data_IF_871449565224
#
_entry.id   IF_871449565224
#
_cell.length_a   1.000
_cell.length_b   1.000
_cell.length_c   1.000
_cell.angle_alpha   90.00
_cell.angle_beta   90.00
_cell.angle_gamma   90.00
#
_symmetry.space_group_name_H-M   'P 1'
#
loop_
_entity.id
_entity.type
_entity.pdbx_description
1 polymer ?
#
# COMPACT_ATOMS: atom_id res chain seq x y z
N UNK A 1 -19.26 -18.31 20.27
CA UNK A 1 -18.19 -17.56 19.09
C UNK A 1 -18.99 -16.18 18.93
N UNK A 2 -18.09 -15.11 18.58
CA UNK A 2 -19.25 -14.00 18.23
C UNK A 2 -19.39 -14.31 16.98
N UNK A 3 -20.83 -13.73 16.27
CA UNK A 3 -21.03 -14.11 14.84
C UNK A 3 -19.87 -12.95 14.12
N UNK A 4 -19.50 -13.07 12.90
CA UNK A 4 -18.59 -12.82 12.18
C UNK A 4 -19.57 -11.84 10.68
N UNK A 5 -18.91 -10.90 11.23
CA UNK A 5 -19.84 -9.99 10.16
C UNK A 5 -19.79 -10.28 8.70
N UNK A 6 -20.36 -10.61 7.74
CA UNK A 6 -19.61 -10.86 6.45
C UNK A 6 -18.87 -10.41 6.20
N UNK A 7 -18.52 -8.98 5.83
CA UNK A 7 -16.89 -8.17 5.27
C UNK A 7 -15.66 -9.23 6.29
N UNK A 8 -15.80 -9.44 7.30
CA UNK A 8 -14.65 -10.04 8.27
C UNK A 8 -14.67 -11.38 7.16
N UNK A 9 -15.81 -12.25 7.31
CA UNK A 9 -15.61 -13.62 7.36
C UNK A 9 -14.89 -13.59 5.56
N UNK A 10 -15.41 -12.81 4.66
CA UNK A 10 -14.41 -13.01 3.60
C UNK A 10 -12.98 -12.04 3.53
N UNK A 11 -12.86 -11.32 4.59
CA UNK A 11 -11.26 -11.64 4.83
C UNK A 11 -10.42 -12.52 5.44
N UNK A 12 -10.80 -12.69 6.20
CA UNK A 12 -10.44 -13.84 6.84
C UNK A 12 -10.17 -15.36 6.04
N UNK A 13 -10.89 -15.30 5.43
CA UNK A 13 -10.97 -16.39 3.99
C UNK A 13 -10.03 -16.19 3.14
N UNK A 14 -9.68 -14.75 2.95
CA UNK A 14 -9.03 -14.29 1.54
C UNK A 14 -7.04 -14.37 2.15
N UNK A 15 -7.06 -14.33 3.84
CA UNK A 15 -5.76 -14.03 4.29
C UNK A 15 -5.42 -15.59 4.18
N UNK A 16 -6.48 -16.19 4.45
CA UNK A 16 -6.14 -18.48 4.54
C UNK A 16 -5.65 -18.76 2.95
N UNK A 17 -6.01 -17.61 2.30
CA UNK A 17 -6.24 -18.17 0.32
C UNK A 17 -4.20 -18.70 0.36
N UNK A 18 -3.68 -19.74 0.44
CA UNK A 18 -2.39 -20.06 0.41
C UNK A 18 -2.17 -20.15 -1.34
N UNK A 19 -3.24 -20.26 -1.84
CA UNK A 19 -2.96 -20.39 -3.46
C UNK A 19 -2.34 -19.30 -3.95
N UNK A 20 -2.66 -18.06 -3.11
CA UNK A 20 -2.32 -16.24 -3.69
C UNK A 20 -0.66 -16.31 -3.55
N UNK A 21 -0.15 -17.35 -2.51
CA UNK A 21 1.00 -17.03 -2.52
C UNK A 21 2.04 -16.78 -3.53
N UNK A 22 2.44 -17.71 -3.96
CA UNK A 22 3.07 -18.18 -5.32
C UNK A 22 3.15 -16.76 -6.04
N UNK A 23 1.79 -17.04 -6.76
CA UNK A 23 1.95 -15.45 -7.85
C UNK A 23 1.87 -14.24 -7.35
N UNK A 24 1.15 -13.65 -5.83
CA UNK A 24 1.63 -12.48 -4.89
C UNK A 24 3.14 -12.30 -5.10
N UNK A 25 4.24 -13.12 -4.33
CA UNK A 25 5.44 -13.43 -4.67
C UNK A 25 6.05 -13.20 -6.07
N UNK A 26 5.75 -13.86 -6.83
CA UNK A 26 6.12 -13.54 -8.30
C UNK A 26 5.73 -11.99 -8.85
N UNK A 27 4.82 -11.29 -8.41
CA UNK A 27 3.93 -9.73 -9.35
C UNK A 27 5.29 -8.90 -7.90
N UNK A 28 5.68 -9.67 -6.49
CA UNK A 28 6.19 -8.95 -5.77
C UNK A 28 7.68 -8.64 -6.07
N UNK A 29 8.66 -9.42 -6.44
CA UNK A 29 9.32 -10.05 -6.46
C UNK A 29 10.02 -8.61 -8.06
N UNK A 30 8.99 -8.86 -8.97
CA UNK A 30 9.48 -7.69 -10.23
C UNK A 30 9.24 -6.74 -9.75
N UNK A 31 7.90 -6.15 -9.15
CA UNK A 31 8.07 -5.02 -8.56
C UNK A 31 8.92 -4.54 -8.02
N UNK A 32 9.42 -5.28 -6.59
CA UNK A 32 10.81 -4.68 -5.94
C UNK A 32 11.91 -4.47 -7.01
N UNK A 33 12.34 -5.23 -8.29
CA UNK A 33 13.50 -5.30 -9.13
C UNK A 33 12.93 -3.74 -9.70
N UNK A 34 11.64 -3.80 -9.97
CA UNK A 34 11.61 -2.45 -11.41
C UNK A 34 11.59 -1.22 -10.11
N UNK A 35 11.27 -1.02 -9.09
CA UNK A 35 11.33 -0.13 -8.51
C UNK A 35 12.85 0.41 -7.28
N UNK A 36 13.36 -0.48 -8.12
CA UNK A 36 14.64 -0.47 -6.83
C UNK A 36 16.00 0.67 -7.13
N UNK A 37 15.77 1.25 -8.26
CA UNK A 37 16.43 2.54 -8.34
C UNK A 37 15.72 3.58 -7.00
N UNK A 38 17.22 4.16 -6.20
CA UNK A 38 16.83 4.69 -5.07
C UNK A 38 16.23 6.29 -5.37
N UNK A 39 16.20 7.00 -6.14
CA UNK A 39 15.48 8.21 -6.34
C UNK A 39 14.12 8.11 -6.99
N UNK A 40 13.86 6.61 -7.64
CA UNK A 40 12.36 6.34 -7.67
C UNK A 40 11.67 6.18 -6.50
N UNK A 41 12.24 5.03 -5.50
CA UNK A 41 11.90 4.68 -4.18
C UNK A 41 11.43 5.55 -3.52
N UNK A 42 12.38 6.52 -3.20
CA UNK A 42 12.30 7.71 -2.29
C UNK A 42 11.08 8.59 -2.78
N UNK A 43 10.60 8.61 -4.11
CA UNK A 43 9.79 9.73 -4.20
C UNK A 43 8.09 8.59 -4.34
N UNK A 44 8.25 7.52 -4.65
CA UNK A 44 7.32 6.80 -4.42
C UNK A 44 6.81 6.39 -3.01
N UNK A 45 7.46 6.17 -2.36
CA UNK A 45 7.83 5.71 -0.93
C UNK A 45 7.15 6.86 -0.34
N UNK A 46 6.96 8.38 -0.25
CA UNK A 46 6.89 9.16 -0.13
C UNK A 46 7.77 9.65 0.90
N UNK A 47 9.23 9.25 1.32
CA UNK A 47 10.30 9.57 2.31
C UNK A 47 10.57 10.67 2.09
N UNK A 48 10.87 11.56 0.68
CA UNK A 48 11.00 13.11 0.42
C UNK A 48 10.03 14.05 1.00
N UNK A 49 8.57 13.70 1.33
CA UNK A 49 7.45 14.59 1.52
C UNK A 49 6.92 14.24 3.10
N UNK A 50 7.54 13.08 3.57
CA UNK A 50 7.55 12.46 5.32
C UNK A 50 6.48 11.94 5.28
N UNK A 51 5.32 11.33 3.72
CA UNK A 51 4.29 11.22 3.94
C UNK A 51 3.98 9.99 3.09
N UNK A 52 2.95 8.80 3.42
CA UNK A 52 2.75 7.70 2.72
C UNK A 52 2.11 8.79 0.84
N UNK A 53 2.48 8.34 -0.32
CA UNK A 53 2.23 9.12 -1.01
C UNK A 53 0.67 8.28 -1.81
N UNK A 54 0.67 7.01 -1.18
CA UNK A 54 -0.23 5.80 -2.07
C UNK A 54 -1.56 6.66 -1.37
N UNK A 55 -2.00 6.74 0.01
CA UNK A 55 -3.29 7.61 0.19
C UNK A 55 -3.50 8.75 -0.52
N UNK A 56 -3.45 9.99 -0.75
CA UNK A 56 -4.08 10.87 -1.29
C UNK A 56 -4.33 11.15 -2.65
N UNK A 57 -3.28 9.94 -3.40
CA UNK A 57 -3.29 9.34 -4.70
C UNK A 57 -4.79 9.04 -4.77
N UNK A 58 -5.05 7.81 -3.75
CA UNK A 58 -6.47 7.06 -3.50
C UNK A 58 -7.29 7.59 -3.17
N UNK A 59 -7.39 8.71 -2.59
CA UNK A 59 -8.35 10.00 -2.23
C UNK A 59 -9.01 10.46 -3.72
N UNK A 60 -7.94 10.66 -4.38
CA UNK A 60 -7.90 11.66 -6.04
C UNK A 60 -9.04 10.59 -6.97
N UNK A 61 -8.46 9.19 -6.68
CA UNK A 61 -9.24 8.32 -7.72
C UNK A 61 -10.36 7.72 -7.46
N UNK A 62 -10.64 8.00 -6.31
CA UNK A 62 -12.00 7.58 -5.50
C UNK A 62 -12.89 9.22 -5.79
N UNK A 63 -12.19 9.40 -5.38
CA UNK A 63 -13.00 11.18 -5.47
C UNK A 63 -13.64 11.63 -6.62
N UNK A 64 -12.78 11.14 -8.08
CA UNK A 64 -13.27 11.73 -9.32
C UNK A 64 -13.97 10.60 -9.71
N UNK A 65 -13.85 9.30 -9.42
CA UNK A 65 -15.19 8.51 -10.05
C UNK A 65 -16.14 8.26 -9.07
N UNK A 66 -16.06 8.66 -7.70
CA UNK A 66 -17.38 9.17 -6.53
C UNK A 66 -17.87 10.45 -7.47
N UNK A 67 -17.61 11.35 -8.14
CA UNK A 67 -18.16 12.59 -8.61
C UNK A 67 -18.78 12.23 -9.60
N UNK A 68 -18.23 11.36 -10.78
CA UNK A 68 -18.82 11.11 -11.53
C UNK A 68 -19.99 9.84 -11.69
N UNK A 69 -20.21 9.45 -11.11
CA UNK A 69 -21.07 8.74 -10.46
C UNK A 69 -22.30 9.57 -9.88
N UNK A 70 -21.72 10.65 -9.23
CA UNK A 70 -22.36 12.00 -8.53
C UNK A 70 -23.16 12.39 -9.95
N UNK A 71 -22.67 12.67 -10.87
CA UNK A 71 -23.36 13.49 -12.27
C UNK A 71 -23.80 12.83 -12.85
N UNK A 72 -23.45 11.50 -13.34
CA UNK A 72 -24.35 10.12 -13.91
C UNK A 72 -25.84 10.59 -13.42
N UNK A 73 -25.65 10.14 -11.78
CA UNK A 73 -27.27 10.23 -10.77
C UNK A 73 -28.18 11.45 -11.23
N UNK A 74 -27.39 12.18 -10.98
CA UNK A 74 -27.79 13.57 -10.26
C UNK A 74 -28.09 14.38 -11.77
N UNK A 75 -27.10 14.54 -12.67
CA UNK A 75 -27.43 15.43 -13.72
C UNK A 75 -27.04 14.93 -14.97
N UNK A 76 -27.92 14.01 -15.24
CA UNK A 76 -27.23 12.88 -16.44
C UNK A 76 -27.85 13.39 -17.92
N UNK A 77 -27.95 14.63 -18.20
CA UNK A 77 -28.28 14.96 -19.26
C UNK A 77 -26.82 16.43 -19.14
N UNK A 78 -26.79 17.26 -17.97
CA UNK A 78 -25.68 18.53 -18.38
C UNK A 78 -24.72 18.40 -17.85
N UNK A 79 -24.41 17.10 -16.78
CA UNK A 79 -23.36 16.61 -16.35
C UNK A 79 -22.87 15.83 -17.03
N UNK A 80 -22.84 15.14 -18.17
CA UNK A 80 -22.37 13.81 -18.84
C UNK A 80 -21.09 14.21 -19.24
N UNK A 81 -20.78 15.71 -19.89
CA UNK A 81 -19.08 15.71 -20.19
C UNK A 81 -18.68 15.77 -19.12
N UNK A 82 -18.45 16.40 -18.14
CA UNK A 82 -17.82 16.31 -16.82
C UNK A 82 -17.58 14.64 -16.31
N UNK A 83 -18.82 14.20 -16.45
CA UNK A 83 -18.38 12.47 -16.24
C UNK A 83 -17.36 12.20 -16.61
N UNK A 84 -17.76 11.78 -17.57
CA UNK A 84 -16.40 11.62 -18.80
C UNK A 84 -15.49 11.77 -18.40
N UNK A 85 -14.40 13.34 -18.02
CA UNK A 85 -13.40 13.78 -18.00
C UNK A 85 -13.04 13.44 -16.26
N UNK A 86 -14.03 13.26 -15.50
CA UNK A 86 -13.64 12.91 -14.21
C UNK A 86 -13.13 11.12 -14.09
N UNK A 87 -13.96 10.53 -14.90
CA UNK A 87 -13.38 9.54 -15.78
C UNK A 87 -12.11 8.77 -16.25
N UNK A 88 -11.83 9.79 -17.11
CA UNK A 88 -10.33 9.90 -17.76
C UNK A 88 -9.41 10.66 -16.75
N UNK A 89 -9.73 11.19 -15.84
CA UNK A 89 -8.94 12.32 -14.81
C UNK A 89 -8.30 10.97 -13.36
N UNK A 90 -9.61 9.65 -13.49
CA UNK A 90 -9.35 8.95 -12.48
C UNK A 90 -9.13 7.72 -12.78
N UNK A 91 -8.87 7.23 -14.08
CA UNK A 91 -8.01 6.37 -14.93
C UNK A 91 -6.50 6.98 -14.85
N UNK A 92 -6.55 8.47 -15.30
CA UNK A 92 -4.99 8.55 -15.11
C UNK A 92 -4.32 8.79 -13.76
N UNK A 93 -5.04 8.83 -12.59
CA UNK A 93 -4.37 8.78 -11.77
C UNK A 93 -4.30 7.95 -10.84
N UNK A 94 -5.33 6.77 -11.28
CA UNK A 94 -4.67 5.29 -10.50
C UNK A 94 -3.66 4.68 -11.14
N UNK A 95 -2.79 5.32 -12.09
CA UNK A 95 -1.33 4.83 -12.76
C UNK A 95 -0.52 4.71 -11.62
N UNK A 96 -0.67 6.58 -11.11
CA UNK A 96 0.60 6.56 -10.46
C UNK A 96 0.53 6.55 -8.60
N UNK A 97 -1.34 5.97 -8.53
CA UNK A 97 -1.32 5.40 -7.46
C UNK A 97 -1.18 4.03 -7.09
N UNK A 98 -1.48 3.02 -8.41
CA UNK A 98 -0.74 1.76 -8.45
C UNK A 98 0.55 1.58 -8.47
N UNK A 99 1.15 2.37 -8.88
CA UNK A 99 2.92 2.26 -8.27
C UNK A 99 3.16 2.58 -7.20
N UNK A 100 2.41 3.34 -6.45
CA UNK A 100 3.16 3.59 -4.74
C UNK A 100 2.36 2.74 -4.22
N UNK A 101 0.79 2.32 -4.35
CA UNK A 101 0.72 0.72 -3.81
C UNK A 101 0.85 -0.42 -3.92
N UNK A 102 1.79 -0.67 -5.23
CA UNK A 102 2.58 -2.08 -5.37
C UNK A 102 3.67 -1.61 -4.73
N UNK A 103 4.59 -0.60 -4.33
CA UNK A 103 5.77 -0.37 -3.93
C UNK A 103 5.50 -0.29 -2.39
N UNK A 104 4.30 -0.12 -1.62
CA UNK A 104 4.55 -0.44 0.19
C UNK A 104 4.27 -1.92 0.31
N UNK A 105 3.17 -2.30 -0.78
CA UNK A 105 3.16 -3.81 -1.09
C UNK A 105 4.00 -4.57 -0.72
N UNK A 106 5.20 -4.53 -1.92
CA UNK A 106 5.90 -5.26 -2.16
C UNK A 106 7.17 -5.64 -0.78
N UNK A 107 7.22 -4.32 -0.39
CA UNK A 107 8.11 -3.96 1.37
C UNK A 107 7.65 -5.03 1.75
N UNK A 108 6.32 -4.96 2.50
CA UNK A 108 5.31 -5.24 3.97
C UNK A 108 4.83 -6.74 3.56
N UNK A 109 5.15 -7.59 1.94
CA UNK A 109 4.53 -8.95 2.19
C UNK A 109 5.19 -9.96 2.37
N UNK A 110 6.55 -9.77 2.44
CA UNK A 110 7.93 -10.60 3.10
C UNK A 110 7.33 -10.40 4.20
N UNK A 111 6.79 -9.50 5.31
CA UNK A 111 6.79 -9.66 7.19
C UNK A 111 5.41 -10.19 6.92
N UNK A 112 4.68 -10.14 6.24
CA UNK A 112 3.10 -10.91 6.37
C UNK A 112 2.57 -11.38 5.39
N UNK A 113 1.99 -12.66 5.10
CA UNK A 113 1.63 -13.78 4.40
C UNK A 113 0.02 -13.00 4.24
N UNK A 114 -0.50 -13.10 5.55
CA UNK A 114 -1.99 -11.99 5.18
C UNK A 114 -2.00 -10.77 4.19
N UNK A 115 -1.12 -9.95 4.54
CA UNK A 115 -1.13 -8.83 3.56
C UNK A 115 -0.91 -9.26 1.65
N UNK A 116 0.18 -10.52 2.25
CA UNK A 116 0.65 -10.51 0.26
C UNK A 116 -0.40 -11.20 0.12
N UNK A 117 -1.95 -11.72 0.71
CA UNK A 117 -2.74 -12.51 -0.01
C UNK A 117 -3.97 -11.77 -0.17
N UNK A 118 -4.06 -10.92 0.97
CA UNK A 118 -5.49 -9.50 0.70
C UNK A 118 -4.69 -8.36 -0.39
N UNK A 119 -3.40 -8.39 -0.09
CA UNK A 119 -2.86 -7.33 -1.45
C UNK A 119 -2.86 -7.40 -2.38
N UNK A 120 -2.80 -8.85 -3.11
CA UNK A 120 -3.09 -9.28 -4.36
C UNK A 120 -4.45 -9.23 -5.09
N UNK A 121 -5.47 -9.50 -3.82
CA UNK A 121 -6.95 -9.53 -4.01
C UNK A 121 -7.09 -8.23 -4.42
N UNK A 122 -6.79 -7.23 -3.36
CA UNK A 122 -7.12 -5.89 -3.82
C UNK A 122 -6.66 -5.24 -4.80
N UNK A 123 -5.32 -5.69 -5.04
CA UNK A 123 -5.20 -4.95 -6.77
C UNK A 123 -5.80 -5.42 -7.91
N UNK A 124 -6.02 -6.76 -7.71
CA UNK A 124 -7.25 -7.49 -8.59
C UNK A 124 -8.30 -7.02 -8.88
N UNK A 125 -9.05 -6.90 -8.06
CA UNK A 125 -10.34 -5.85 -7.59
C UNK A 125 -10.25 -4.77 -8.64
N UNK A 126 -9.45 -3.45 -7.96
CA UNK A 126 -9.03 -2.47 -8.70
C UNK A 126 -8.57 -2.32 -10.09
N UNK A 127 -8.12 -3.38 -10.39
CA UNK A 127 -8.02 -3.69 -12.01
C UNK A 127 -9.51 -3.62 -12.72
N UNK A 128 -10.04 -4.71 -12.36
CA UNK A 128 -11.22 -4.88 -12.65
C UNK A 128 -12.16 -3.53 -12.50
N UNK A 129 -12.38 -2.90 -11.67
CA UNK A 129 -12.79 -1.05 -11.49
C UNK A 129 -12.10 -0.63 -12.41
N UNK A 130 -10.69 -0.21 -12.62
CA UNK A 130 -10.74 0.23 -13.82
C UNK A 130 -10.80 0.12 -15.08
N UNK A 131 -10.64 -1.34 -15.66
CA UNK A 131 -11.10 -1.75 -16.18
C UNK A 131 -12.98 -1.07 -16.88
N UNK A 132 -13.79 -1.46 -16.09
CA UNK A 132 -15.08 -1.34 -15.81
C UNK A 132 -15.31 0.20 -16.30
N UNK A 133 -14.25 1.33 -15.84
CA UNK A 133 -14.45 2.42 -15.97
C UNK A 133 -13.78 2.79 -17.16
N UNK A 134 -12.58 2.29 -17.80
CA UNK A 134 -12.04 2.44 -19.19
C UNK A 134 -13.04 2.05 -20.13
N UNK A 135 -14.11 1.03 -19.92
CA UNK A 135 -14.93 0.43 -21.16
C UNK A 135 -16.00 1.51 -21.33
N UNK A 136 -16.55 2.29 -19.88
CA UNK A 136 -17.49 3.45 -19.51
C UNK A 136 -17.19 4.14 -20.46
N UNK A 137 -15.67 4.58 -20.28
CA UNK A 137 -15.15 5.74 -21.03
C UNK A 137 -15.39 5.75 -22.42
N UNK A 138 -15.00 4.46 -23.22
CA UNK A 138 -14.84 4.26 -24.55
C UNK A 138 -16.16 4.05 -24.96
N UNK A 139 -17.45 3.40 -24.33
CA UNK A 139 -18.57 3.48 -24.43
C UNK A 139 -19.32 5.13 -24.54
N UNK A 140 -18.83 6.02 -23.41
CA UNK A 140 -19.04 7.32 -23.55
C UNK A 140 -18.72 8.13 -25.37
N UNK A 141 -17.64 7.70 -25.45
CA UNK A 141 -17.08 8.02 -26.39
C UNK A 141 -17.44 7.72 -28.12
N UNK A 142 -17.68 6.43 -28.00
CA UNK A 142 -18.90 5.87 -29.05
C UNK A 142 -20.21 6.82 -29.15
N UNK A 143 -20.34 7.33 -28.20
CA UNK A 143 -21.75 7.75 -27.98
C UNK A 143 -22.89 6.97 -27.44
N UNK A 144 -22.91 5.73 -26.76
CA UNK A 144 -23.12 4.68 -26.41
C UNK A 144 -23.67 5.39 -24.65
N UNK A 145 -24.02 6.67 -24.31
CA UNK A 145 -24.18 6.97 -23.50
C UNK A 145 -24.57 5.95 -22.12
N UNK A 146 -25.83 5.33 -22.10
CA UNK A 146 -26.47 4.47 -21.19
C UNK A 146 -25.43 3.16 -20.61
N UNK A 147 -24.87 2.53 -21.45
CA UNK A 147 -24.05 1.64 -21.36
C UNK A 147 -22.75 2.32 -21.00
N UNK A 148 -22.17 3.56 -21.07
CA UNK A 148 -21.37 4.05 -20.26
C UNK A 148 -21.12 4.21 -18.47
N UNK A 149 -22.64 4.59 -18.52
CA UNK A 149 -23.41 4.87 -17.42
C UNK A 149 -23.43 3.39 -16.44
N UNK A 150 -23.86 2.52 -16.96
CA UNK A 150 -24.02 1.57 -16.34
C UNK A 150 -22.73 0.57 -16.01
N UNK A 151 -21.63 0.38 -17.32
CA UNK A 151 -20.52 0.59 -16.37
C UNK A 151 -19.82 1.02 -15.57
N UNK A 152 -19.64 2.64 -15.76
CA UNK A 152 -19.04 3.21 -14.47
C UNK A 152 -20.06 3.31 -13.28
N UNK A 153 -21.29 2.81 -13.31
CA UNK A 153 -22.24 2.32 -12.02
C UNK A 153 -21.36 1.01 -11.60
N UNK A 154 -21.59 0.01 -12.12
CA UNK A 154 -20.62 -1.56 -12.00
C UNK A 154 -19.26 -1.29 -11.82
N UNK A 155 -18.88 -0.08 -12.01
CA UNK A 155 -17.25 0.03 -11.92
C UNK A 155 -17.03 0.59 -10.32
N UNK A 156 -17.65 1.41 -9.72
CA UNK A 156 -18.14 2.04 -8.21
C UNK A 156 -18.17 1.40 -7.58
N UNK A 157 -19.11 0.17 -7.86
CA UNK A 157 -19.33 -1.32 -7.18
C UNK A 157 -18.52 -1.98 -6.87
N UNK A 158 -17.86 -2.24 -7.47
CA UNK A 158 -15.98 -3.02 -7.58
C UNK A 158 -15.27 -2.28 -6.70
N UNK A 159 -14.93 -1.12 -6.86
CA UNK A 159 -14.09 0.33 -6.75
C UNK A 159 -14.80 0.03 -5.16
N UNK A 160 -15.58 0.41 -4.67
CA UNK A 160 -15.66 -0.08 -3.05
C UNK A 160 -15.52 -1.07 -1.97
N UNK A 161 -15.39 -2.59 -2.98
CA UNK A 161 -14.91 -3.78 -2.67
C UNK A 161 -13.21 -3.81 -2.32
N UNK A 162 -13.25 -2.81 -3.80
CA UNK A 162 -11.66 -2.49 -3.16
C UNK A 162 -10.86 -1.82 -2.29
N UNK A 163 -11.91 -0.65 -1.96
CA UNK A 163 -11.54 0.24 -0.77
C UNK A 163 -11.90 -0.31 0.45
N UNK A 164 -12.88 -1.38 0.78
CA UNK A 164 -12.99 -1.94 1.46
C UNK A 164 -11.58 -3.00 2.10
N UNK A 165 -10.93 -3.94 0.81
CA UNK A 165 -9.49 -4.07 1.14
C UNK A 165 -8.42 -3.51 1.59
N UNK A 166 -8.78 -2.72 0.81
CA UNK A 166 -7.49 -1.11 1.04
C UNK A 166 -7.57 -0.83 2.46
N UNK A 167 -8.90 -0.28 3.25
CA UNK A 167 -8.68 -0.08 4.62
C UNK A 167 -8.31 -1.03 5.29
N UNK A 168 -8.79 -2.62 5.14
CA UNK A 168 -8.30 -3.90 6.01
C UNK A 168 -6.51 -3.55 5.52
N UNK A 169 -6.16 -3.75 5.17
CA UNK A 169 -4.71 -3.52 4.97
C UNK A 169 -4.06 -2.10 5.34
N UNK A 170 -4.55 -1.49 5.43
CA UNK A 170 -4.23 -0.27 6.14
C UNK A 170 -4.22 0.16 7.98
N UNK A 171 -5.68 -0.29 7.84
CA UNK A 171 -6.44 0.25 9.31
C UNK A 171 -6.13 -1.27 10.24
N UNK A 172 -6.03 -2.60 9.65
CA UNK A 172 -6.34 -3.57 10.22
C UNK A 172 -4.67 -3.96 10.62
N UNK A 173 -3.82 -4.69 8.74
CA UNK A 173 -2.71 -4.88 9.27
C UNK A 173 -1.37 -4.12 8.98
N UNK A 174 -2.12 -2.96 9.17
CA UNK A 174 -0.53 -1.83 9.07
C UNK A 174 0.05 -1.32 8.10
N UNK A 175 -0.10 -1.61 6.89
CA UNK A 175 0.02 -1.20 5.44
C UNK A 175 0.10 0.12 5.02
N UNK A 176 1.18 0.53 5.20
CA UNK A 176 1.85 2.44 5.11
C UNK A 176 1.77 2.88 6.48
N UNK A 177 1.19 2.72 7.04
CA UNK A 177 1.43 2.71 8.63
C UNK A 177 2.58 2.78 9.66
N UNK A 178 3.24 3.96 9.93
CA UNK A 178 4.41 4.40 10.51
C UNK A 178 3.97 3.24 12.17
N UNK A 179 4.71 1.46 12.41
CA UNK A 179 4.36 0.52 13.25
C UNK A 179 4.83 0.83 14.61
N UNK A 180 5.38 2.05 15.19
CA UNK A 180 6.25 2.53 16.33
C UNK A 180 5.87 3.94 16.49
N UNK A 181 4.92 4.45 15.75
CA UNK A 181 4.50 5.83 16.03
C UNK A 181 3.76 6.12 17.50
N UNK A 182 3.36 5.08 18.32
CA UNK A 182 2.78 5.71 19.90
C UNK A 182 4.36 4.74 20.83
N UNK A 183 5.02 4.47 20.10
CA UNK A 183 6.21 3.90 20.59
C UNK A 183 7.63 4.67 20.19
N UNK A 184 7.89 5.73 21.11
CA UNK A 184 8.76 7.24 20.74
C UNK A 184 9.81 7.14 20.97
N UNK A 185 10.32 5.95 21.17
CA UNK A 185 11.64 5.63 21.63
C UNK A 185 12.10 5.98 23.00
N UNK A 186 13.88 6.15 23.50
CA UNK A 186 13.99 6.67 24.31
C UNK A 186 14.63 8.18 23.48
N UNK A 187 14.15 9.09 24.36
CA UNK A 187 14.71 10.63 24.24
C UNK A 187 16.14 10.86 23.96
N UNK A 188 17.03 10.40 24.29
CA UNK A 188 18.75 10.18 24.37
C UNK A 188 18.71 8.56 23.92
N UNK A 189 20.08 8.53 22.96
CA UNK A 189 21.02 7.14 22.46
C UNK A 189 21.19 6.52 23.76
N UNK A 190 20.65 5.58 23.69
CA UNK A 190 20.73 4.65 24.89
C UNK A 190 21.39 3.38 23.87
N UNK A 191 22.72 2.74 24.96
CA UNK A 191 23.17 1.51 24.45
C UNK A 191 22.61 0.09 24.38
N UNK A 192 21.80 -1.07 23.84
CA UNK A 192 21.13 -1.74 23.21
C UNK A 192 21.98 -3.10 23.19
N UNK A 193 23.32 -2.93 23.08
CA UNK A 193 24.32 -3.98 23.07
C UNK A 193 25.69 -3.76 22.83
N UNK A 194 26.58 -4.67 23.03
CA UNK A 194 27.88 -4.16 22.75
C UNK A 194 28.09 -4.89 21.44
N UNK A 195 29.05 -4.24 20.43
CA UNK A 195 29.64 -4.74 18.65
C UNK A 195 30.02 -5.91 19.31
N UNK A 196 30.80 -6.60 20.16
CA UNK A 196 31.27 -7.94 20.09
C UNK A 196 29.92 -8.79 20.61
N UNK A 197 28.71 -8.69 20.83
CA UNK A 197 27.75 -9.64 20.91
C UNK A 197 26.80 -9.59 19.48
N UNK A 198 27.75 -8.70 18.63
CA UNK A 198 27.24 -8.88 16.70
C UNK A 198 27.62 -9.84 16.32
N UNK A 199 26.79 -11.13 16.00
CA UNK A 199 27.26 -12.07 15.39
C UNK A 199 26.84 -11.73 13.73
N UNK A 200 27.23 -12.33 12.25
CA UNK A 200 27.20 -11.36 11.18
C UNK A 200 26.18 -12.39 10.60
N UNK A 201 25.10 -11.88 10.14
CA UNK A 201 24.09 -12.38 9.94
C UNK A 201 23.06 -13.42 10.71
N UNK A 202 23.08 -12.58 12.29
CA UNK A 202 22.15 -13.47 12.90
C UNK A 202 21.53 -11.78 13.41
N UNK A 203 19.91 -11.80 13.46
CA UNK A 203 19.16 -10.36 14.12
C UNK A 203 19.16 -10.95 15.22
N UNK A 204 19.90 -9.57 15.90
CA UNK A 204 19.56 -9.48 17.37
C UNK A 204 18.48 -8.80 17.80
N UNK A 205 17.63 -9.13 19.08
CA UNK A 205 16.73 -8.16 20.05
C UNK A 205 17.37 -7.62 21.10
N UNK A 206 16.50 -6.15 21.54
CA UNK A 206 16.67 -5.86 22.94
C UNK A 206 15.47 -4.62 23.05
N UNK A 207 16.18 -4.20 24.25
CA UNK A 207 15.13 -3.13 24.55
C UNK A 207 15.98 -2.04 25.14
N UNK A 208 15.24 -0.91 24.21
CA UNK A 208 15.63 0.71 24.30
C UNK A 208 14.87 1.47 25.35
N UNK A 209 14.70 1.27 26.76
CA UNK A 209 14.28 2.31 27.29
C UNK A 209 12.43 2.15 27.55
N UNK A 210 11.97 1.19 27.13
CA UNK A 210 10.36 0.17 27.23
C UNK A 210 10.32 0.10 25.77
N UNK A 211 11.09 -0.03 24.74
CA UNK A 211 10.59 -0.02 23.70
C UNK A 211 11.68 -1.41 22.88
N UNK A 212 10.97 -2.54 22.35
CA UNK A 212 11.60 -3.19 21.99
C UNK A 212 11.81 -2.91 20.28
N UNK A 213 13.29 -3.44 20.12
CA UNK A 213 14.08 -2.80 19.15
C UNK A 213 14.84 -4.29 18.58
N UNK A 214 15.37 -4.24 17.16
CA UNK A 214 16.22 -5.14 16.52
C UNK A 214 17.22 -4.63 15.75
N UNK A 215 17.93 -5.78 15.45
CA UNK A 215 18.74 -4.98 14.43
C UNK A 215 19.49 -5.80 13.29
N UNK A 216 19.65 -5.96 11.91
CA UNK A 216 20.78 -7.04 11.60
C UNK A 216 22.22 -6.94 12.15
N UNK A 217 22.69 -8.24 12.17
CA UNK A 217 24.29 -8.06 12.84
C UNK A 217 24.76 -8.07 11.48
N UNK A 218 25.75 -7.01 11.30
CA UNK A 218 26.62 -6.68 10.45
C UNK A 218 27.04 -6.73 11.13
N UNK A 219 28.83 -7.37 10.98
CA UNK A 219 30.09 -7.30 11.73
C UNK A 219 30.46 -6.32 11.75
N UNK A 220 31.32 -5.50 12.38
CA UNK A 220 31.55 -3.86 12.74
C UNK A 220 33.16 -4.09 11.36
N UNK A 221 33.58 -5.66 10.94
CA UNK A 221 34.82 -5.72 10.35
C UNK A 221 34.23 -5.90 8.46
N UNK A 222 32.60 -5.94 8.59
CA UNK A 222 32.33 -5.70 7.36
C UNK A 222 31.60 -4.54 6.52
N UNK A 223 31.52 -3.20 7.96
CA UNK A 223 30.71 -2.23 6.85
C UNK A 223 31.54 -1.33 6.88
N UNK A 224 31.55 -0.41 5.47
CA UNK A 224 32.14 0.76 4.96
C UNK A 224 32.55 1.82 5.83
N UNK A 225 33.64 1.96 6.07
CA UNK A 225 33.73 3.07 7.27
C UNK A 225 33.43 4.05 7.39
N UNK A 226 31.89 4.57 6.32
CA UNK A 226 31.40 5.84 6.48
C UNK A 226 29.42 5.47 7.03
N UNK A 227 29.38 3.84 7.58
CA UNK A 227 28.49 3.30 7.86
C UNK A 227 28.22 3.02 9.54
N UNK A 228 29.62 3.43 10.21
CA UNK A 228 29.69 2.60 11.55
C UNK A 228 28.81 3.70 12.75
N UNK A 229 28.12 4.03 12.24
CA UNK A 229 27.43 5.31 13.78
C UNK A 229 25.74 4.54 13.05
N UNK A 230 25.07 3.89 13.94
CA UNK A 230 23.94 3.78 14.38
C UNK A 230 22.69 3.08 13.49
N UNK A 231 22.27 1.89 13.08
CA UNK A 231 21.22 1.48 12.31
C UNK A 231 20.64 0.74 13.27
N UNK A 232 19.87 0.56 14.98
CA UNK A 232 19.09 -0.51 15.19
C UNK A 232 17.90 -0.26 14.73
N UNK A 233 17.39 -1.07 14.24
CA UNK A 233 15.71 -1.00 13.26
C UNK A 233 15.05 -1.38 14.15
N UNK A 234 13.92 -1.57 14.81
CA UNK A 234 12.59 -1.99 15.60
C UNK A 234 12.25 -3.52 14.65
N UNK A 235 11.73 -4.53 15.52
CA UNK A 235 11.24 -5.25 14.95
C UNK A 235 9.79 -5.06 14.98
N UNK A 236 9.36 -4.76 13.87
CA UNK A 236 7.76 -4.53 13.50
C UNK A 236 8.35 -4.15 12.14
N UNK A 237 7.79 -4.72 10.87
CA UNK A 237 8.07 -4.75 9.62
C UNK A 237 9.23 -3.68 9.41
N UNK A 238 10.08 -3.92 8.68
CA UNK A 238 11.04 -2.92 7.86
C UNK A 238 10.75 -1.51 7.21
N UNK A 239 10.19 -0.66 8.02
CA UNK A 239 9.93 0.52 7.39
C UNK A 239 11.40 1.12 7.63
N UNK A 240 12.44 1.32 6.33
CA UNK A 240 13.37 2.36 6.67
C UNK A 240 13.04 3.96 6.78
N UNK A 241 13.71 4.25 8.11
CA UNK A 241 13.04 5.40 8.70
C UNK A 241 14.88 6.06 8.18
N UNK A 242 15.23 6.95 7.75
CA UNK A 242 15.87 8.12 8.23
C UNK A 242 15.09 9.57 8.52
N UNK A 243 14.18 9.68 8.76
CA UNK A 243 13.69 10.65 9.38
C UNK A 243 13.59 10.77 10.69
N UNK A 244 14.62 11.54 11.45
CA UNK A 244 14.42 11.67 12.72
C UNK A 244 13.92 13.40 12.41
N UNK A 245 12.78 13.81 13.50
CA UNK A 245 12.18 15.02 13.86
C UNK A 245 13.74 16.04 14.04
#
# INVERSE_FOLDING_TARGET
>A
MPASIPPRALTDRLEQAEELDAPAQAIARKARQLLAPRGLKETVSGTRVGHPVHPPLTDLVIGTFTSATLLDLLAPRTGERAAGRLIALGIGAAIPTAVTGVNDWADTELADETVRRVGLVHAAVNDVALLLYGASLVARWRGKRTRGVLLALAGAAVLQGGGYLGGHLSFVRGVGVNQTVFDPGPPEWTPVAKASELTDGQPRSGDAGGNPVCWPATAASSMPSTTAAGTAAACSARATSTATW
#
